data_IF_922172314576
#
_entry.id   IF_922172314576
#
_cell.length_a   1.000
_cell.length_b   1.000
_cell.length_c   1.000
_cell.angle_alpha   90.00
_cell.angle_beta   90.00
_cell.angle_gamma   90.00
#
_symmetry.space_group_name_H-M   'P 1'
#
loop_
_entity.id
_entity.type
_entity.pdbx_description
1 polymer ?
#
# COMPACT_ATOMS: atom_id res chain seq x y z
N UNK A 1 9.60 33.72 45.48
CA UNK A 1 9.79 32.21 45.11
C UNK A 1 7.95 31.80 44.90
N UNK A 2 7.52 32.57 44.12
CA UNK A 2 5.67 33.16 44.64
C UNK A 2 5.32 32.67 42.67
N UNK A 3 6.39 32.86 41.90
CA UNK A 3 5.94 33.04 40.36
C UNK A 3 5.77 32.37 39.50
N UNK A 4 6.56 30.90 40.09
CA UNK A 4 6.87 29.60 39.28
C UNK A 4 5.34 29.01 39.62
N UNK A 5 4.41 28.93 40.64
CA UNK A 5 3.40 27.85 40.73
C UNK A 5 2.41 28.58 40.56
N UNK A 6 1.91 29.77 39.53
CA UNK A 6 1.31 30.08 38.57
C UNK A 6 1.24 29.54 37.09
N UNK A 7 2.44 29.22 36.98
CA UNK A 7 2.57 28.37 35.63
C UNK A 7 2.18 27.06 35.26
N UNK A 8 2.06 26.13 36.49
CA UNK A 8 2.53 24.84 36.27
C UNK A 8 0.51 24.47 36.13
N UNK A 9 -0.34 24.99 36.87
CA UNK A 9 -1.79 24.90 37.17
C UNK A 9 -2.48 25.55 35.83
N UNK A 10 -1.69 25.97 35.03
CA UNK A 10 -2.67 26.51 33.94
C UNK A 10 -1.85 25.31 32.56
N UNK A 11 -1.26 24.86 32.64
CA UNK A 11 -0.40 23.64 31.89
C UNK A 11 -1.44 22.37 31.88
N UNK A 12 -1.45 22.09 33.35
CA UNK A 12 -2.61 20.86 33.60
C UNK A 12 -4.11 21.27 32.72
N UNK A 13 -4.70 21.97 33.04
CA UNK A 13 -6.01 22.44 32.39
C UNK A 13 -6.24 21.76 31.35
N UNK A 14 -5.65 21.92 29.97
CA UNK A 14 -5.32 21.73 28.61
C UNK A 14 -4.63 20.76 28.40
N UNK A 15 -4.34 18.93 28.98
CA UNK A 15 -4.14 18.26 28.86
C UNK A 15 -5.24 17.36 29.36
N UNK A 16 -6.79 17.93 29.78
CA UNK A 16 -7.86 16.46 29.77
C UNK A 16 -8.77 16.43 28.77
N UNK A 17 -8.39 17.05 27.74
CA UNK A 17 -9.67 16.48 26.62
C UNK A 17 -9.90 15.74 25.94
N UNK A 18 -9.11 14.68 26.08
CA UNK A 18 -8.83 13.36 25.32
C UNK A 18 -9.11 11.74 25.74
N UNK A 19 -9.63 12.02 27.02
CA UNK A 19 -10.50 10.82 28.24
C UNK A 19 -11.65 10.70 27.31
N UNK A 20 -12.33 11.34 26.48
CA UNK A 20 -13.82 11.67 26.21
C UNK A 20 -14.27 10.69 25.56
N UNK A 21 -13.33 10.01 24.21
CA UNK A 21 -13.65 9.33 22.95
C UNK A 21 -13.47 7.82 23.10
N UNK A 22 -12.83 7.10 23.82
CA UNK A 22 -12.84 5.15 24.49
C UNK A 22 -14.24 5.27 25.05
N UNK A 23 -15.37 5.86 24.29
CA UNK A 23 -16.60 4.70 24.58
C UNK A 23 -16.42 3.78 23.68
N UNK A 24 -15.98 2.24 24.33
CA UNK A 24 -16.22 1.02 23.83
C UNK A 24 -18.11 1.37 23.66
N UNK A 25 -18.47 1.02 22.71
CA UNK A 25 -19.91 0.91 22.05
C UNK A 25 -20.07 -0.74 22.37
N UNK A 26 -20.36 -0.68 23.95
CA UNK A 26 -20.61 -2.35 24.52
C UNK A 26 -22.28 -1.95 24.00
N UNK A 27 -22.13 -2.86 22.55
CA UNK A 27 -23.52 -2.37 22.02
C UNK A 27 -24.51 -3.05 23.25
N UNK A 28 -25.02 -2.14 23.42
CA UNK A 28 -26.50 -2.56 23.85
C UNK A 28 -27.45 -3.80 23.11
N UNK A 29 -27.83 -4.44 23.99
CA UNK A 29 -28.72 -5.11 22.65
C UNK A 29 -29.87 -4.56 22.25
N UNK A 30 -30.15 -3.97 21.08
CA UNK A 30 -31.16 -3.28 20.60
C UNK A 30 -32.50 -4.48 20.57
N UNK A 31 -32.76 -4.41 22.11
CA UNK A 31 -33.75 -5.52 21.78
C UNK A 31 -35.26 -4.48 22.51
N UNK A 32 -34.93 -3.16 21.85
CA UNK A 32 -36.54 -2.78 22.12
C UNK A 32 -37.05 -3.02 20.99
N UNK A 33 -37.51 -4.27 20.88
CA UNK A 33 -38.86 -3.37 20.29
C UNK A 33 -39.64 -2.62 20.28
N UNK A 34 -39.54 -1.29 19.88
CA UNK A 34 -40.46 -0.44 19.76
C UNK A 34 -41.68 -0.81 18.80
N UNK A 35 -42.55 -1.81 20.27
CA UNK A 35 -43.82 -2.22 20.14
C UNK A 35 -44.81 -0.40 19.60
N UNK A 36 -45.03 -0.47 18.25
CA UNK A 36 -45.99 0.55 17.63
C UNK A 36 -47.11 0.44 18.41
N UNK A 37 -47.55 1.49 19.18
CA UNK A 37 -48.98 1.28 19.59
C UNK A 37 -49.67 2.01 18.34
N UNK A 38 -50.46 0.99 17.39
CA UNK A 38 -51.38 2.14 17.04
C UNK A 38 -52.82 2.37 17.33
N UNK A 39 -53.18 3.72 17.43
CA UNK A 39 -54.22 3.65 17.63
C UNK A 39 -55.76 3.06 17.60
N UNK A 40 -56.41 3.12 18.15
CA UNK A 40 -57.51 2.01 17.33
C UNK A 40 -58.40 3.49 16.58
N UNK A 41 -58.68 2.60 15.05
CA UNK A 41 -59.16 3.17 14.29
C UNK A 41 -58.32 3.06 13.00
N UNK A 42 -56.51 3.36 13.18
CA UNK A 42 -56.11 2.98 12.22
C UNK A 42 -55.74 1.50 11.53
N UNK A 43 -55.42 1.47 10.45
CA UNK A 43 -55.07 0.12 9.60
C UNK A 43 -53.66 -0.26 9.94
N UNK A 44 -53.68 -1.36 10.84
CA UNK A 44 -51.35 -1.76 10.50
C UNK A 44 -51.12 -1.38 9.47
N UNK A 45 -49.64 -1.52 9.06
CA UNK A 45 -49.36 -1.19 8.02
C UNK A 45 -48.95 -2.52 7.35
N UNK A 46 -49.00 -2.67 6.16
CA UNK A 46 -49.23 -3.72 5.29
C UNK A 46 -47.56 -4.63 5.64
N UNK A 47 -47.12 -5.22 6.14
CA UNK A 47 -45.88 -6.18 5.91
C UNK A 47 -45.65 -6.84 4.88
N UNK A 48 -45.26 -6.56 3.94
CA UNK A 48 -45.20 -7.54 2.96
C UNK A 48 -44.44 -8.87 3.78
N UNK A 49 -44.75 -10.22 3.08
CA UNK A 49 -44.35 -11.31 4.22
C UNK A 49 -42.96 -11.80 3.20
N UNK A 50 -42.38 -11.30 2.27
CA UNK A 50 -41.07 -11.30 1.63
C UNK A 50 -39.92 -10.60 2.53
N UNK A 51 -40.27 -9.97 3.75
CA UNK A 51 -39.32 -9.68 4.94
C UNK A 51 -39.93 -10.04 6.09
N UNK A 52 -40.68 -10.76 6.25
CA UNK A 52 -40.63 -11.44 7.82
C UNK A 52 -39.55 -12.53 7.30
N UNK A 53 -38.99 -12.27 8.89
CA UNK A 53 -37.68 -12.61 9.34
C UNK A 53 -38.18 -14.19 9.89
N UNK A 54 -37.87 -15.67 9.67
CA UNK A 54 -38.85 -16.60 9.82
C UNK A 54 -37.85 -17.02 11.47
N UNK A 55 -38.98 -17.04 12.51
CA UNK A 55 -38.60 -17.03 14.24
C UNK A 55 -37.77 -18.50 14.29
N UNK A 56 -36.54 -18.50 14.26
CA UNK A 56 -35.49 -19.07 14.29
C UNK A 56 -36.08 -20.04 16.07
N UNK A 57 -36.26 -21.07 16.00
CA UNK A 57 -35.91 -21.67 18.02
C UNK A 57 -34.72 -21.46 18.21
N UNK A 58 -35.01 -20.85 19.35
CA UNK A 58 -34.07 -20.62 20.20
C UNK A 58 -33.10 -21.67 21.22
N UNK A 59 -31.67 -21.94 20.17
CA UNK A 59 -30.79 -22.69 19.92
C UNK A 59 -30.45 -22.42 21.68
N UNK A 60 -30.88 -23.38 23.20
CA UNK A 60 -30.11 -22.90 24.31
C UNK A 60 -28.61 -23.22 24.04
N UNK A 61 -28.38 -21.59 24.96
CA UNK A 61 -27.14 -21.65 25.15
C UNK A 61 -25.55 -21.16 24.08
N UNK A 62 -26.14 -20.83 22.97
CA UNK A 62 -25.44 -20.46 21.76
C UNK A 62 -25.49 -18.90 21.71
N UNK A 63 -24.88 -18.20 22.34
CA UNK A 63 -25.22 -16.47 21.53
C UNK A 63 -24.94 -16.52 20.46
N UNK A 64 -25.93 -16.19 19.16
CA UNK A 64 -25.80 -15.75 17.69
C UNK A 64 -24.64 -14.90 17.75
N UNK A 65 -23.34 -15.53 17.10
CA UNK A 65 -22.69 -14.34 16.70
C UNK A 65 -23.14 -13.30 15.47
N UNK A 66 -23.28 -12.28 15.80
CA UNK A 66 -23.50 -11.60 15.02
C UNK A 66 -22.37 -10.66 14.29
N UNK A 67 -21.66 -10.95 14.32
CA UNK A 67 -20.17 -10.33 13.14
C UNK A 67 -20.55 -10.99 12.16
N UNK A 68 -20.60 -10.03 10.86
CA UNK A 68 -20.29 -10.93 9.54
C UNK A 68 -19.70 -12.06 9.79
N UNK A 69 -19.29 -12.97 8.49
CA UNK A 69 -18.23 -14.12 8.42
C UNK A 69 -17.15 -12.87 7.39
N UNK A 70 -15.85 -13.44 7.93
CA UNK A 70 -14.78 -12.65 7.14
C UNK A 70 -14.56 -13.44 5.57
N UNK A 71 -14.55 -12.11 4.61
CA UNK A 71 -14.79 -12.14 3.48
C UNK A 71 -13.24 -12.90 2.56
N UNK A 72 -12.72 -13.59 2.07
CA UNK A 72 -11.81 -13.51 1.35
C UNK A 72 -11.22 -11.89 0.23
N UNK A 73 -10.41 -11.68 -0.05
CA UNK A 73 -10.12 -10.37 -0.40
C UNK A 73 -9.09 -10.53 -1.96
N UNK A 74 -9.48 -10.99 -2.75
CA UNK A 74 -8.86 -11.27 -4.27
C UNK A 74 -7.77 -9.96 -4.87
N UNK A 75 -7.21 -9.52 -3.97
CA UNK A 75 -6.52 -7.90 -4.17
C UNK A 75 -5.01 -8.24 -5.21
N UNK A 76 -4.26 -9.51 -5.37
CA UNK A 76 -3.98 -9.40 -6.18
C UNK A 76 -4.30 -9.72 -7.94
N UNK A 77 -3.41 -9.44 -8.47
CA UNK A 77 -3.92 -9.41 -9.91
C UNK A 77 -4.45 -10.62 -10.53
N UNK A 78 -3.22 -11.35 -10.10
CA UNK A 78 -3.62 -13.00 -10.33
C UNK A 78 -4.83 -13.57 -9.55
N UNK A 79 -4.75 -12.91 -8.37
CA UNK A 79 -5.89 -13.76 -7.84
C UNK A 79 -7.51 -13.52 -8.23
N UNK A 80 -8.21 -14.57 -8.34
CA UNK A 80 -9.77 -14.70 -7.88
C UNK A 80 -10.32 -15.30 -7.33
N UNK A 81 -11.66 -15.65 -6.60
CA UNK A 81 -12.63 -16.68 -6.37
C UNK A 81 -13.50 -17.37 -7.03
N UNK A 82 -13.59 -18.44 -6.54
CA UNK A 82 -14.91 -19.45 -7.39
C UNK A 82 -15.99 -19.31 -5.92
N UNK A 83 -17.25 -19.12 -6.98
CA UNK A 83 -18.63 -18.74 -6.28
C UNK A 83 -18.80 -20.42 -5.41
N UNK A 84 -19.47 -20.87 -4.54
CA UNK A 84 -20.07 -21.83 -3.54
C UNK A 84 -18.80 -22.70 -3.16
N UNK A 85 -17.47 -21.85 -2.67
CA UNK A 85 -16.22 -22.29 -2.24
C UNK A 85 -16.65 -22.61 0.04
N UNK A 86 -16.97 -23.88 0.29
CA UNK A 86 -17.02 -23.97 1.76
C UNK A 86 -15.25 -24.22 2.24
N UNK A 87 -14.84 -23.76 1.70
CA UNK A 87 -12.95 -23.66 2.15
C UNK A 87 -12.68 -22.28 2.39
N UNK A 88 -11.72 -22.26 2.82
CA UNK A 88 -10.67 -20.78 2.92
C UNK A 88 -9.48 -21.26 1.86
N UNK A 89 -10.51 -20.49 0.56
CA UNK A 89 -9.28 -20.69 -0.87
C UNK A 89 -9.61 -19.75 -1.88
N UNK A 90 -7.94 -19.72 -2.18
CA UNK A 90 -8.11 -18.54 -3.31
C UNK A 90 -7.42 -19.48 -4.75
N UNK A 91 -8.04 -18.61 -5.67
CA UNK A 91 -7.16 -18.99 -7.17
C UNK A 91 -6.41 -18.17 -7.67
N UNK A 92 -4.92 -18.82 -8.03
CA UNK A 92 -4.23 -17.58 -8.62
C UNK A 92 -4.09 -18.15 -10.48
N UNK A 93 -3.99 -17.10 -10.78
CA UNK A 93 -4.02 -17.51 -12.65
C UNK A 93 -2.54 -16.53 -12.85
N UNK A 94 -1.97 -17.64 -14.03
CA UNK A 94 -1.02 -17.02 -14.69
C UNK A 94 -0.71 -15.74 -15.34
N UNK A 95 -0.27 -15.02 -15.02
CA UNK A 95 -0.37 -13.35 -15.95
C UNK A 95 1.46 -12.94 -16.02
N UNK A 96 1.43 -12.04 -16.62
CA UNK A 96 2.74 -11.30 -17.59
C UNK A 96 3.67 -11.12 -16.25
N UNK A 97 3.10 -10.96 -14.98
CA UNK A 97 3.97 -10.39 -14.32
C UNK A 97 4.38 -11.86 -13.19
N UNK A 98 3.23 -12.89 -12.82
CA UNK A 98 3.92 -13.71 -12.10
C UNK A 98 5.15 -14.83 -12.77
N UNK A 99 4.98 -14.64 -13.98
CA UNK A 99 6.02 -16.00 -14.83
C UNK A 99 5.42 -17.26 -14.63
N UNK A 100 6.53 -18.07 -14.21
CA UNK A 100 6.25 -19.69 -13.71
C UNK A 100 5.33 -19.24 -12.54
N UNK A 101 3.56 -19.12 -12.51
CA UNK A 101 2.79 -19.59 -11.32
C UNK A 101 3.35 -20.38 -10.36
N UNK A 102 3.43 -21.29 -10.19
CA UNK A 102 3.94 -22.03 -9.05
C UNK A 102 5.48 -21.89 -8.31
N UNK A 103 6.25 -21.35 -9.49
CA UNK A 103 8.02 -21.22 -8.05
C UNK A 103 7.32 -19.80 -7.45
N UNK A 104 6.68 -19.33 -8.91
CA UNK A 104 6.21 -18.02 -7.59
C UNK A 104 5.55 -17.79 -6.73
N UNK A 105 4.17 -18.42 -6.41
CA UNK A 105 3.57 -18.36 -5.54
C UNK A 105 4.34 -18.85 -4.06
N UNK A 106 5.47 -19.86 -4.33
CA UNK A 106 6.11 -20.86 -3.00
C UNK A 106 7.09 -19.81 -3.25
N UNK A 107 7.52 -18.88 -3.96
CA UNK A 107 8.24 -17.72 -3.03
C UNK A 107 7.71 -16.77 -2.04
N UNK A 108 6.41 -16.69 -2.79
CA UNK A 108 5.92 -15.62 -1.87
C UNK A 108 5.54 -15.63 -0.72
N UNK A 109 5.05 -17.18 -0.75
CA UNK A 109 4.53 -17.71 0.90
C UNK A 109 5.85 -17.91 1.77
N UNK A 110 6.87 -18.50 1.03
CA UNK A 110 8.29 -18.44 1.76
C UNK A 110 8.40 -16.94 2.74
N UNK A 111 8.39 -16.10 1.25
CA UNK A 111 9.14 -14.95 2.20
C UNK A 111 8.26 -14.16 2.96
N UNK A 112 6.65 -14.22 2.91
CA UNK A 112 5.88 -13.77 3.69
C UNK A 112 5.93 -14.62 5.09
N UNK A 113 6.44 -15.43 5.49
CA UNK A 113 6.58 -16.41 6.31
C UNK A 113 7.85 -16.06 7.16
N UNK A 114 8.98 -15.77 6.51
CA UNK A 114 10.31 -15.34 6.74
C UNK A 114 9.90 -13.91 7.18
N UNK A 115 9.22 -12.98 6.60
CA UNK A 115 9.10 -11.47 7.03
C UNK A 115 8.52 -12.05 8.31
N UNK A 116 7.89 -12.54 9.37
CA UNK A 116 7.46 -11.96 10.39
C UNK A 116 8.18 -13.64 11.16
N UNK A 117 9.36 -14.08 10.52
CA UNK A 117 9.89 -15.13 11.58
C UNK A 117 9.31 -16.03 12.62
N UNK A 118 8.32 -16.75 11.42
CA UNK A 118 7.61 -17.59 11.76
C UNK A 118 8.54 -18.67 10.32
N UNK A 119 8.60 -20.17 11.27
CA UNK A 119 8.95 -21.44 10.57
C UNK A 119 7.70 -21.54 9.71
N UNK A 120 8.32 -22.28 7.90
CA UNK A 120 7.56 -22.59 7.24
C UNK A 120 7.70 -24.63 6.73
N UNK A 121 7.46 -25.73 7.37
CA UNK A 121 7.75 -26.26 7.27
C UNK A 121 7.01 -26.89 6.04
N UNK A 122 8.09 -27.49 4.84
CA UNK A 122 7.59 -28.39 3.51
C UNK A 122 7.24 -29.43 3.88
N UNK A 123 6.03 -29.87 3.84
CA UNK A 123 5.81 -31.72 4.75
C UNK A 123 5.87 -32.38 2.63
N UNK A 124 6.06 -32.30 1.61
CA UNK A 124 6.00 -33.19 0.61
C UNK A 124 7.74 -32.24 -0.68
N UNK A 125 7.92 -33.84 -1.16
CA UNK A 125 8.87 -32.77 -2.15
C UNK A 125 8.62 -31.92 -3.55
N UNK A 126 7.96 -32.05 -3.62
CA UNK A 126 6.87 -30.76 -5.01
C UNK A 126 6.72 -29.68 -4.13
N UNK A 127 6.71 -29.15 -3.01
CA UNK A 127 6.48 -28.10 -1.77
C UNK A 127 5.04 -28.15 -2.62
N UNK A 128 3.74 -28.60 -2.22
CA UNK A 128 2.49 -28.64 -2.59
C UNK A 128 1.85 -28.49 -0.83
N UNK A 129 2.46 -28.71 0.01
CA UNK A 129 2.10 -28.60 1.24
C UNK A 129 2.81 -28.36 1.75
N UNK A 130 2.30 -27.33 3.37
CA UNK A 130 3.18 -26.51 4.08
C UNK A 130 2.47 -26.66 5.46
N UNK A 131 3.22 -26.87 6.92
CA UNK A 131 3.00 -26.49 7.86
C UNK A 131 3.61 -25.31 8.48
N UNK A 132 2.85 -24.35 9.15
CA UNK A 132 3.57 -23.01 10.04
C UNK A 132 4.19 -23.34 11.31
N UNK A 133 5.11 -22.88 11.43
CA UNK A 133 5.21 -22.72 13.38
C UNK A 133 4.09 -21.79 13.76
N UNK A 134 4.58 -21.59 15.15
CA UNK A 134 3.73 -20.99 15.86
C UNK A 134 3.49 -19.73 15.30
N UNK A 135 2.07 -19.12 15.16
CA UNK A 135 2.29 -17.74 14.71
C UNK A 135 1.07 -16.86 16.11
N UNK A 136 2.62 -16.05 17.08
CA UNK A 136 1.84 -15.56 17.85
C UNK A 136 0.94 -14.43 17.62
N UNK A 137 -0.08 -13.92 18.07
CA UNK A 137 -1.33 -12.81 18.47
C UNK A 137 -1.01 -11.69 19.16
N UNK A 138 -0.69 -10.49 19.14
CA UNK A 138 -0.40 -9.28 20.30
C UNK A 138 -1.64 -8.68 19.86
N UNK A 139 -2.03 -8.07 21.54
CA UNK A 139 -3.24 -6.91 21.24
C UNK A 139 -2.26 -5.88 21.92
N UNK A 140 -2.14 -4.64 20.67
CA UNK A 140 -1.68 -3.78 21.22
C UNK A 140 -2.76 -2.61 21.85
N UNK A 141 -2.24 -2.55 23.54
CA UNK A 141 -3.15 -1.21 24.34
C UNK A 141 -2.05 -0.48 24.80
N UNK A 142 -2.38 0.84 25.32
CA UNK A 142 -1.56 1.89 25.83
C UNK A 142 -1.67 2.95 24.87
N UNK A 143 -1.12 4.31 25.04
CA UNK A 143 -1.48 5.56 24.37
C UNK A 143 0.13 6.29 24.25
N UNK A 144 0.52 6.85 22.93
CA UNK A 144 1.98 7.18 22.77
C UNK A 144 3.26 6.18 22.58
N UNK A 145 3.48 6.77 23.98
CA UNK A 145 4.62 6.81 24.74
C UNK A 145 5.10 5.16 25.49
N UNK A 146 3.93 5.09 25.90
CA UNK A 146 3.03 3.52 26.33
C UNK A 146 2.59 2.33 26.47
N UNK A 147 2.76 2.21 24.58
CA UNK A 147 2.51 1.25 24.32
C UNK A 147 3.22 -0.33 24.66
N UNK A 148 1.90 -1.41 25.44
CA UNK A 148 2.31 -2.30 25.66
C UNK A 148 1.61 -3.44 24.61
N UNK A 149 2.11 -4.43 23.93
CA UNK A 149 1.64 -5.52 23.65
C UNK A 149 1.90 -6.61 24.43
N UNK A 150 0.22 -7.13 24.52
CA UNK A 150 0.45 -8.24 25.91
C UNK A 150 -0.51 -9.67 24.34
N UNK A 151 0.29 -10.73 24.40
CA UNK A 151 -0.05 -11.73 23.90
C UNK A 151 -1.03 -12.27 24.69
N UNK A 152 -2.35 -12.37 22.84
CA UNK A 152 -3.52 -13.40 23.48
C UNK A 152 -3.45 -14.51 22.95
N UNK A 153 -3.08 -14.44 22.12
CA UNK A 153 -3.37 -15.98 21.68
C UNK A 153 -1.78 -16.68 20.24
N UNK A 154 -1.85 -17.97 20.07
CA UNK A 154 -1.18 -18.28 19.03
C UNK A 154 -2.03 -19.70 18.38
N UNK A 155 -1.29 -19.34 17.18
CA UNK A 155 -2.03 -20.27 15.87
C UNK A 155 -0.94 -20.61 14.91
N UNK A 156 -1.31 -22.10 14.32
CA UNK A 156 -0.75 -22.57 13.82
C UNK A 156 -1.93 -23.37 12.45
N UNK A 157 -1.09 -23.21 10.85
CA UNK A 157 -2.17 -23.43 9.69
C UNK A 157 -1.25 -24.63 8.62
N UNK A 158 -2.47 -24.98 8.16
CA UNK A 158 -1.64 -25.97 6.62
C UNK A 158 -2.03 -25.16 5.52
N UNK A 159 -0.89 -25.06 5.29
CA UNK A 159 -1.23 -24.45 3.78
C UNK A 159 -0.82 -25.37 2.02
N UNK A 160 -2.08 -25.65 1.39
CA UNK A 160 -1.85 -26.32 0.49
C UNK A 160 -1.80 -25.31 -0.82
N UNK A 161 -1.33 -25.99 -2.11
CA UNK A 161 -1.07 -25.45 -3.27
C UNK A 161 -1.51 -26.58 -4.36
N UNK A 162 -2.47 -26.23 -4.92
CA UNK A 162 -3.04 -27.14 -5.57
C UNK A 162 -2.90 -26.81 -7.15
N UNK A 163 -2.04 -27.08 -8.22
CA UNK A 163 -1.65 -26.37 -9.70
C UNK A 163 -2.65 -27.43 -10.20
N UNK A 164 -3.21 -26.94 -11.17
CA UNK A 164 -4.15 -27.55 -12.07
C UNK A 164 -3.12 -28.21 -13.34
N UNK A 165 -3.30 -29.08 -13.79
CA UNK A 165 -2.30 -29.99 -14.87
C UNK A 165 -2.01 -29.30 -16.07
N UNK A 166 -2.38 -27.87 -16.68
CA UNK A 166 -2.01 -26.89 -17.62
C UNK A 166 -1.09 -26.05 -17.08
N UNK A 167 -0.68 -25.93 -15.61
CA UNK A 167 -0.04 -25.00 -15.08
C UNK A 167 -0.36 -23.97 -14.70
N UNK A 168 -0.99 -23.08 -15.67
CA UNK A 168 -1.80 -21.41 -15.38
C UNK A 168 -2.89 -21.43 -14.22
N UNK A 169 -3.03 -22.16 -14.02
CA UNK A 169 -3.86 -22.01 -12.34
C UNK A 169 -3.87 -22.86 -11.13
N UNK A 170 -3.55 -22.18 -10.38
CA UNK A 170 -3.43 -22.76 -8.94
C UNK A 170 -4.20 -22.45 -7.76
N UNK A 171 -4.92 -22.94 -6.65
CA UNK A 171 -5.38 -22.81 -5.59
C UNK A 171 -4.58 -22.72 -4.02
N UNK A 172 -4.73 -22.18 -3.84
CA UNK A 172 -3.97 -22.36 -2.19
C UNK A 172 -5.31 -22.05 -1.36
N UNK A 173 -5.28 -23.13 -0.25
CA UNK A 173 -6.26 -23.53 0.80
C UNK A 173 -5.18 -22.90 2.24
N UNK A 174 -5.96 -22.84 2.92
CA UNK A 174 -5.44 -22.47 4.19
C UNK A 174 -6.68 -23.18 5.14
N UNK A 175 -5.79 -23.85 6.21
CA UNK A 175 -6.68 -24.76 7.24
C UNK A 175 -5.98 -24.40 8.95
N UNK A 176 -6.26 -24.16 9.28
CA UNK A 176 -6.22 -24.01 11.03
C UNK A 176 -5.91 -25.53 11.52
N UNK A 177 -5.02 -25.69 11.83
CA UNK A 177 -4.13 -26.67 12.87
C UNK A 177 -4.45 -26.41 14.11
N UNK A 178 -4.27 -25.84 14.96
CA UNK A 178 -3.70 -25.34 16.06
C UNK A 178 -3.89 -24.32 16.47
N UNK A 179 -4.98 -23.65 17.94
CA UNK A 179 -5.10 -22.64 18.14
C UNK A 179 -4.98 -22.86 19.72
N UNK A 180 -4.44 -21.92 20.07
CA UNK A 180 -3.99 -22.33 21.59
C UNK A 180 -4.77 -20.52 22.32
N UNK A 181 -5.01 -20.27 23.51
CA UNK A 181 -5.55 -18.75 24.14
C UNK A 181 -4.31 -18.79 25.27
N UNK A 182 -4.28 -17.64 25.55
CA UNK A 182 -3.10 -17.58 26.83
C UNK A 182 -4.23 -17.06 27.98
N UNK A 183 -5.49 -16.95 27.62
CA UNK A 183 -6.75 -16.33 28.40
C UNK A 183 -7.22 -17.58 28.66
N UNK A 184 -7.05 -18.18 30.37
CA UNK A 184 -7.97 -19.53 30.02
C UNK A 184 -9.77 -18.87 30.46
N UNK A 185 -10.40 -20.22 29.87
CA UNK A 185 -11.68 -20.10 29.58
C UNK A 185 -12.10 -19.33 28.31
N UNK A 186 -11.19 -19.16 27.51
CA UNK A 186 -11.49 -18.94 26.26
C UNK A 186 -11.60 -20.06 24.83
N UNK A 187 -12.40 -20.40 24.11
CA UNK A 187 -12.59 -21.27 23.27
C UNK A 187 -13.09 -20.97 22.05
N UNK A 188 -12.63 -21.41 20.77
CA UNK A 188 -12.54 -21.37 19.45
C UNK A 188 -14.14 -21.28 19.06
N UNK A 189 -14.77 -20.25 18.22
CA UNK A 189 -15.69 -20.93 17.88
C UNK A 189 -15.77 -21.44 16.17
N UNK A 190 -16.41 -21.76 15.90
CA UNK A 190 -15.82 -22.53 14.10
C UNK A 190 -16.28 -21.25 13.24
N UNK A 191 -16.94 -20.54 13.40
CA UNK A 191 -16.95 -19.05 12.69
C UNK A 191 -15.18 -18.42 12.81
N UNK A 192 -14.98 -17.96 14.48
CA UNK A 192 -13.49 -17.91 14.71
C UNK A 192 -12.39 -18.69 13.99
N UNK A 193 -12.68 -20.51 13.52
CA UNK A 193 -11.82 -20.65 13.24
C UNK A 193 -11.49 -20.75 11.73
N UNK A 194 -12.44 -20.49 11.25
CA UNK A 194 -13.15 -19.99 10.10
C UNK A 194 -12.12 -18.66 9.54
N UNK A 195 -12.54 -17.58 10.17
CA UNK A 195 -12.48 -16.35 10.30
C UNK A 195 -10.18 -15.82 10.42
N UNK A 196 -9.77 -16.95 11.17
CA UNK A 196 -8.19 -17.19 11.20
C UNK A 196 -8.02 -17.70 9.96
N UNK A 197 -8.26 -18.72 9.60
CA UNK A 197 -8.07 -19.37 7.90
C UNK A 197 -7.89 -17.86 6.81
N UNK A 198 -9.31 -17.70 6.84
CA UNK A 198 -9.44 -16.29 6.10
C UNK A 198 -8.26 -14.93 6.02
N UNK A 199 -7.93 -14.93 7.50
CA UNK A 199 -7.40 -13.95 7.80
C UNK A 199 -5.78 -14.24 6.98
N UNK A 200 -5.49 -15.45 7.23
CA UNK A 200 -3.86 -15.55 6.75
C UNK A 200 -3.44 -15.73 5.66
N UNK A 201 -5.05 -16.01 4.84
CA UNK A 201 -4.69 -16.09 3.67
C UNK A 201 -5.13 -14.89 2.82
N UNK A 202 -5.90 -14.04 3.56
CA UNK A 202 -5.29 -12.19 3.14
C UNK A 202 -4.21 -11.87 3.17
N UNK A 203 -3.36 -12.53 4.46
CA UNK A 203 -1.74 -11.62 4.46
C UNK A 203 -1.20 -12.13 3.62
N UNK A 204 -1.16 -13.31 3.01
CA UNK A 204 -0.77 -14.04 1.47
C UNK A 204 -1.03 -13.29 0.36
N UNK A 205 -2.20 -13.19 0.12
CA UNK A 205 -3.10 -12.89 -1.04
C UNK A 205 -2.29 -11.22 -1.32
N UNK A 206 -1.92 -10.69 -0.04
CA UNK A 206 -1.18 -9.23 -0.17
C UNK A 206 -0.49 -9.22 -0.32
N UNK A 207 0.47 -9.95 0.28
CA UNK A 207 2.17 -10.53 0.17
C UNK A 207 1.98 -10.53 -1.44
N UNK A 208 1.80 -11.33 -2.25
CA UNK A 208 1.37 -11.72 -4.15
C UNK A 208 1.03 -10.10 -4.34
N UNK A 209 0.08 -9.46 -4.20
CA UNK A 209 -0.18 -8.81 -4.51
C UNK A 209 0.81 -7.68 -4.49
N UNK A 210 1.40 -7.44 -3.60
CA UNK A 210 2.98 -6.22 -3.67
C UNK A 210 3.93 -6.64 -4.04
N UNK A 211 4.02 -8.21 -4.62
CA UNK A 211 5.22 -8.63 -5.19
C UNK A 211 5.12 -8.55 -6.89
N UNK A 212 3.24 -8.52 -7.27
CA UNK A 212 2.94 -8.34 -8.61
C UNK A 212 3.27 -6.43 -8.83
N UNK A 213 2.95 -5.96 -8.03
CA UNK A 213 3.23 -4.61 -8.09
C UNK A 213 4.59 -3.85 -8.24
N UNK A 214 5.67 -4.70 -7.85
CA UNK A 214 6.95 -4.77 -7.53
C UNK A 214 7.39 -5.27 -8.83
N UNK A 215 7.12 -6.37 -9.39
CA UNK A 215 7.23 -6.79 -10.93
C UNK A 215 7.41 -5.86 -11.92
N UNK A 216 5.48 -5.54 -12.02
CA UNK A 216 5.25 -3.99 -12.88
C UNK A 216 6.02 -3.15 -12.83
N UNK A 217 6.88 -2.72 -11.83
CA UNK A 217 7.61 -1.59 -12.00
C UNK A 217 8.57 -2.11 -12.37
N UNK A 218 9.37 -3.34 -11.91
CA UNK A 218 10.99 -3.58 -12.87
C UNK A 218 10.21 -3.69 -14.24
N UNK A 219 9.43 -4.44 -14.42
CA UNK A 219 9.16 -4.79 -16.44
C UNK A 219 8.90 -3.13 -16.87
N UNK A 220 8.63 -2.09 -16.26
CA UNK A 220 8.32 -0.64 -16.59
C UNK A 220 9.92 0.10 -16.76
N UNK A 221 10.66 -0.20 -15.72
CA UNK A 221 12.02 0.22 -15.61
C UNK A 221 12.99 -0.30 -16.67
N UNK A 222 12.75 -1.75 -16.80
CA UNK A 222 13.32 -2.68 -18.12
C UNK A 222 13.23 -1.98 -19.72
N UNK A 223 11.90 -1.82 -19.24
CA UNK A 223 11.41 -0.85 -20.82
C UNK A 223 11.79 0.41 -21.13
N UNK A 224 11.91 0.68 -20.32
CA UNK A 224 12.08 2.54 -20.05
C UNK A 224 13.68 2.72 -20.66
N UNK A 225 13.20 2.89 -22.22
CA UNK A 225 14.51 3.20 -22.79
C UNK A 225 14.43 5.13 -22.40
N UNK A 226 15.68 5.29 -21.96
CA UNK A 226 15.85 6.70 -21.65
C UNK A 226 16.86 7.08 -22.82
N UNK A 227 16.08 7.90 -23.63
CA UNK A 227 16.77 8.69 -24.98
C UNK A 227 17.35 9.85 -24.85
N UNK A 228 17.68 10.54 -23.34
CA UNK A 228 18.35 11.65 -22.96
C UNK A 228 19.82 11.21 -23.14
N UNK A 229 20.12 12.66 -23.91
CA UNK A 229 21.50 12.71 -24.00
C UNK A 229 21.96 13.96 -24.18
N UNK A 230 23.50 14.04 -23.47
CA UNK A 230 23.89 16.21 -23.71
C UNK A 230 23.86 16.04 -25.02
N UNK A 231 23.70 17.71 -24.95
CA UNK A 231 23.34 17.62 -26.71
C UNK A 231 23.76 19.66 -26.50
N UNK A 232 22.96 20.16 -27.69
CA UNK A 232 22.96 21.71 -27.86
C UNK A 232 21.54 22.16 -28.69
N UNK A 233 20.81 23.19 -27.83
CA UNK A 233 19.33 23.58 -28.23
C UNK A 233 19.77 24.29 -29.96
N UNK A 234 18.51 24.78 -30.05
CA UNK A 234 18.18 25.47 -31.87
C UNK A 234 19.45 26.38 -31.90
N UNK A 235 19.78 26.93 -30.34
CA UNK A 235 20.47 28.13 -29.89
C UNK A 235 21.51 28.27 -30.19
N UNK A 236 22.35 27.00 -29.59
CA UNK A 236 23.42 26.43 -29.53
C UNK A 236 23.85 26.18 -28.03
N UNK A 237 22.75 26.49 -27.35
CA UNK A 237 22.87 26.20 -25.80
C UNK A 237 23.28 25.10 -25.21
N UNK A 238 24.01 24.73 -24.35
CA UNK A 238 23.71 23.45 -24.03
C UNK A 238 22.58 22.96 -22.99
N UNK A 239 22.13 21.32 -23.69
CA UNK A 239 20.81 20.79 -23.35
C UNK A 239 20.71 19.37 -23.14
N UNK A 240 19.94 19.03 -22.32
CA UNK A 240 19.62 17.57 -23.07
C UNK A 240 18.85 17.26 -23.71
N UNK A 241 18.93 16.20 -24.80
CA UNK A 241 18.47 16.52 -25.70
C UNK A 241 17.53 14.48 -25.70
N UNK A 242 16.54 14.57 -25.54
CA UNK A 242 15.49 13.24 -25.40
C UNK A 242 14.83 13.29 -26.95
N UNK A 243 14.19 11.93 -27.72
CA UNK A 243 13.45 11.42 -29.22
C UNK A 243 11.77 11.95 -28.56
N UNK A 244 11.30 12.12 -27.12
CA UNK A 244 10.16 12.43 -27.30
C UNK A 244 9.51 13.67 -27.47
N UNK A 245 8.59 13.79 -27.87
CA UNK A 245 8.11 15.19 -28.51
C UNK A 245 7.93 15.78 -27.70
N UNK A 246 7.56 17.32 -27.67
CA UNK A 246 8.25 18.22 -26.59
C UNK A 246 6.60 18.52 -25.83
N UNK A 247 5.63 18.10 -26.02
CA UNK A 247 4.44 17.80 -24.86
C UNK A 247 4.17 17.43 -24.64
N UNK A 248 4.88 15.75 -24.96
CA UNK A 248 4.86 14.64 -24.08
C UNK A 248 6.62 14.57 -23.04
N UNK A 249 7.13 15.32 -23.48
CA UNK A 249 8.66 15.75 -22.31
C UNK A 249 7.85 16.95 -21.46
N UNK A 250 7.01 18.24 -21.42
CA UNK A 250 6.73 18.68 -20.93
C UNK A 250 6.07 18.49 -19.91
N UNK A 251 4.96 17.06 -19.83
CA UNK A 251 4.14 16.39 -19.26
C UNK A 251 4.71 15.71 -18.21
N UNK A 252 5.77 15.05 -18.79
CA UNK A 252 6.76 14.36 -18.05
C UNK A 252 7.53 14.78 -17.08
N UNK A 253 8.05 16.04 -17.47
CA UNK A 253 9.12 17.25 -16.54
C UNK A 253 7.92 17.70 -15.03
N UNK A 254 7.10 17.67 -15.11
CA UNK A 254 5.78 17.76 -13.82
C UNK A 254 6.07 16.64 -13.11
N UNK A 255 6.00 15.00 -13.59
CA UNK A 255 6.37 14.23 -12.83
C UNK A 255 7.73 14.14 -12.41
N UNK A 256 9.06 14.19 -12.56
CA UNK A 256 10.26 14.58 -12.68
C UNK A 256 10.73 15.34 -11.38
N UNK A 257 10.05 16.72 -11.64
CA UNK A 257 10.41 17.39 -10.29
C UNK A 257 10.55 16.89 -8.86
N UNK A 258 9.47 16.72 -8.61
CA UNK A 258 9.47 16.18 -7.38
C UNK A 258 11.06 14.90 -6.93
N UNK A 259 11.17 14.10 -7.39
CA UNK A 259 12.26 12.90 -7.69
C UNK A 259 13.61 13.95 -7.48
N UNK A 260 13.41 14.99 -8.15
CA UNK A 260 14.48 16.07 -8.50
C UNK A 260 15.58 17.21 -7.29
N UNK A 261 13.88 16.85 -6.14
CA UNK A 261 13.69 17.83 -5.59
C UNK A 261 13.88 19.14 -5.66
N UNK A 262 12.97 19.64 -7.01
CA UNK A 262 12.59 20.52 -7.66
C UNK A 262 11.50 21.22 -7.35
N UNK A 263 10.63 22.52 -7.05
CA UNK A 263 9.82 22.68 -6.82
C UNK A 263 9.72 23.71 -8.16
N UNK A 264 8.52 23.29 -9.16
CA UNK A 264 7.40 24.66 -9.86
C UNK A 264 7.38 25.94 -9.05
N UNK A 265 8.04 26.96 -9.60
CA UNK A 265 7.31 28.15 -9.19
C UNK A 265 6.19 28.83 -9.64
N UNK A 266 6.58 28.57 -11.20
CA UNK A 266 5.77 29.31 -11.85
C UNK A 266 5.96 28.60 -13.79
N UNK A 267 5.11 28.47 -14.91
CA UNK A 267 5.54 28.06 -16.00
C UNK A 267 5.00 28.83 -17.30
N UNK A 268 5.37 29.27 -18.02
CA UNK A 268 4.96 29.67 -19.24
C UNK A 268 4.73 28.68 -20.65
N UNK A 269 3.88 28.48 -20.87
CA UNK A 269 3.80 26.83 -21.89
C UNK A 269 3.60 27.72 -23.39
N UNK A 270 3.50 28.90 -23.44
CA UNK A 270 3.40 29.75 -24.80
C UNK A 270 5.02 29.75 -25.24
N UNK A 271 6.08 29.88 -24.28
CA UNK A 271 7.93 30.17 -24.41
C UNK A 271 7.99 28.50 -23.41
N UNK A 272 7.08 27.81 -23.68
CA UNK A 272 7.66 26.09 -22.54
C UNK A 272 8.80 26.54 -21.81
N UNK A 273 8.63 27.29 -20.66
CA UNK A 273 9.33 27.35 -19.86
C UNK A 273 8.73 26.76 -18.74
N UNK A 274 9.40 26.16 -17.50
CA UNK A 274 9.66 25.90 -16.39
C UNK A 274 10.34 26.77 -15.18
N UNK A 275 9.49 27.49 -14.43
CA UNK A 275 10.56 28.43 -13.54
C UNK A 275 10.63 27.08 -12.45
N UNK A 276 11.55 26.83 -11.64
CA UNK A 276 11.99 26.05 -10.64
C UNK A 276 12.62 26.18 -9.31
N UNK A 277 12.46 26.22 -7.94
CA UNK A 277 13.42 26.51 -7.36
C UNK A 277 13.82 25.04 -6.68
N UNK A 278 15.66 25.09 -6.38
CA UNK A 278 15.96 24.05 -6.40
C UNK A 278 16.39 24.16 -4.62
N UNK A 279 16.18 22.78 -3.95
CA UNK A 279 16.86 23.21 -2.86
C UNK A 279 17.88 21.70 -1.95
N UNK A 280 18.94 21.93 -1.99
CA UNK A 280 19.86 20.09 -1.96
C UNK A 280 19.04 19.54 -0.90
N UNK A 281 19.03 18.32 -1.04
CA UNK A 281 18.21 17.60 0.23
C UNK A 281 18.87 17.31 1.32
N UNK A 282 18.94 17.92 2.44
CA UNK A 282 19.49 17.48 3.82
C UNK A 282 19.54 15.88 4.12
N UNK A 283 20.90 15.54 4.56
CA UNK A 283 20.53 13.71 4.36
C UNK A 283 19.46 13.18 6.14
N UNK A 284 19.50 14.40 6.72
CA UNK A 284 19.43 13.78 7.92
C UNK A 284 17.79 13.09 8.62
N UNK A 285 16.91 13.81 7.98
CA UNK A 285 15.49 13.97 8.38
C UNK A 285 14.47 13.19 7.51
N UNK A 286 14.88 12.86 6.15
CA UNK A 286 14.02 12.23 5.43
C UNK A 286 13.52 10.91 5.83
N UNK A 287 14.89 9.96 5.57
CA UNK A 287 14.75 8.81 6.07
C UNK A 287 14.11 8.13 7.74
N UNK A 288 13.51 9.10 8.14
CA UNK A 288 13.00 8.69 9.77
C UNK A 288 11.29 8.91 9.27
N UNK A 289 11.02 9.63 8.14
CA UNK A 289 9.86 10.24 8.06
C UNK A 289 8.93 9.93 7.01
N UNK A 290 9.67 9.30 5.64
CA UNK A 290 8.93 8.78 4.57
C UNK A 290 9.84 7.80 4.32
N UNK A 291 9.11 6.38 4.28
CA UNK A 291 9.83 5.27 3.91
C UNK A 291 9.98 4.79 1.81
N UNK A 292 10.48 6.02 1.44
CA UNK A 292 11.32 6.56 0.61
C UNK A 292 12.70 6.78 0.57
N UNK A 293 13.13 6.05 -0.45
CA UNK A 293 14.57 6.91 -0.73
C UNK A 293 14.85 8.30 -1.08
N UNK A 294 15.54 8.63 -0.01
CA UNK A 294 16.12 9.63 -0.38
C UNK A 294 16.10 10.74 -1.87
N UNK A 295 15.64 11.56 -2.15
CA UNK A 295 15.66 12.49 -3.63
C UNK A 295 16.80 12.68 -3.87
N UNK A 296 17.01 12.48 -5.32
CA UNK A 296 18.37 12.45 -5.68
C UNK A 296 18.58 13.89 -5.90
N UNK A 297 20.50 14.14 -5.41
CA UNK A 297 20.76 15.25 -5.05
C UNK A 297 21.69 15.73 -6.75
N UNK A 298 20.94 17.14 -7.15
CA UNK A 298 21.60 17.85 -8.84
C UNK A 298 22.82 18.37 -8.08
N UNK A 299 23.48 18.72 -9.22
CA UNK A 299 24.83 19.28 -9.19
C UNK A 299 24.74 20.73 -9.08
N UNK A 300 23.85 21.59 -9.11
CA UNK A 300 23.26 22.40 -8.41
C UNK A 300 23.49 22.86 -7.21
N UNK A 301 23.50 24.99 -6.85
CA UNK A 301 23.60 25.10 -5.70
C UNK A 301 22.15 25.42 -5.54
N UNK A 302 21.59 26.03 -4.34
CA UNK A 302 20.22 26.37 -3.99
C UNK A 302 20.10 27.58 -4.50
N UNK A 303 18.65 27.93 -5.28
CA UNK A 303 18.55 28.60 -6.09
C UNK A 303 17.29 28.48 -6.91
N UNK A 304 16.84 29.28 -7.59
CA UNK A 304 15.86 29.31 -9.08
C UNK A 304 16.70 28.94 -10.51
N UNK A 305 16.14 27.98 -11.09
CA UNK A 305 16.74 28.09 -12.56
C UNK A 305 15.34 27.81 -13.09
N UNK A 306 15.75 27.92 -14.51
CA UNK A 306 14.37 27.87 -15.85
C UNK A 306 14.85 26.81 -16.59
N UNK A 307 13.68 26.03 -16.88
CA UNK A 307 14.04 25.03 -17.69
C UNK A 307 13.61 25.21 -19.19
N UNK A 308 13.82 25.14 -20.41
CA UNK A 308 13.64 26.15 -21.44
C UNK A 308 13.50 25.06 -22.75
N UNK A 309 12.43 24.44 -23.45
CA UNK A 309 11.88 23.22 -24.28
C UNK A 309 11.68 23.97 -25.10
N UNK A 310 12.34 23.12 -26.31
CA UNK A 310 12.51 23.70 -27.70
C UNK A 310 12.85 22.48 -28.21
N UNK A 311 12.22 22.53 -30.18
CA UNK A 311 12.06 20.98 -30.74
C UNK A 311 13.38 20.91 -31.09
N UNK A 312 13.70 19.82 -31.19
CA UNK A 312 15.09 19.21 -31.71
C UNK A 312 14.87 17.73 -32.90
N UNK A 313 15.85 18.37 -34.03
CA UNK A 313 15.64 17.49 -35.10
C UNK A 313 14.07 16.79 -35.50
N UNK A 314 13.24 17.96 -35.73
CA UNK A 314 12.12 17.62 -35.78
C UNK A 314 10.83 17.05 -34.96
N UNK A 315 11.21 15.88 -34.17
CA UNK A 315 10.06 15.29 -33.09
C UNK A 315 10.97 15.18 -32.09
N UNK A 316 12.30 15.30 -31.45
CA UNK A 316 12.84 15.29 -30.57
C UNK A 316 12.44 16.96 -29.63
N UNK A 317 13.42 16.77 -28.39
CA UNK A 317 13.34 17.81 -27.74
C UNK A 317 14.17 18.42 -26.88
N UNK A 318 15.04 19.53 -26.90
CA UNK A 318 16.22 19.69 -26.30
C UNK A 318 15.18 20.86 -24.93
N UNK A 319 16.11 19.85 -24.08
CA UNK A 319 16.29 20.65 -22.31
C UNK A 319 17.13 21.39 -22.04
N UNK A 320 17.00 22.76 -22.17
CA UNK A 320 18.03 24.13 -21.81
C UNK A 320 18.35 24.25 -20.06
N UNK A 321 19.07 24.13 -19.71
CA UNK A 321 18.85 24.93 -18.28
C UNK A 321 19.34 25.99 -18.41
N UNK A 322 18.72 27.02 -17.23
CA UNK A 322 19.49 28.79 -17.36
C UNK A 322 19.31 28.65 -15.63
N UNK A 323 19.53 29.94 -15.30
CA UNK A 323 19.72 30.60 -14.27
C UNK A 323 18.68 31.40 -14.23
N UNK A 324 18.68 32.04 -12.85
CA UNK A 324 17.02 32.76 -12.47
C UNK A 324 17.54 34.12 -13.56
N UNK A 325 18.26 34.29 -14.13
CA UNK A 325 18.26 35.75 -15.08
C UNK A 325 18.14 35.40 -16.88
N UNK A 326 18.08 34.25 -17.06
CA UNK A 326 18.05 33.44 -18.51
C UNK A 326 19.06 33.32 -18.73
N UNK A 327 20.39 33.06 -17.85
CA UNK A 327 21.67 32.52 -18.83
C UNK A 327 21.66 31.25 -18.80
N UNK A 328 22.35 30.59 -19.99
CA UNK A 328 22.42 29.41 -19.78
C UNK A 328 23.35 28.75 -19.31
N UNK A 329 22.89 27.64 -18.05
CA UNK A 329 24.09 26.91 -17.55
C UNK A 329 25.40 26.16 -18.46
N UNK A 330 26.51 26.40 -18.22
CA UNK A 330 27.66 25.89 -18.53
C UNK A 330 27.83 24.89 -18.84
N UNK A 331 28.57 23.97 -20.19
CA UNK A 331 28.31 22.83 -20.72
C UNK A 331 28.86 21.91 -19.39
N UNK A 332 29.55 21.88 -18.66
CA UNK A 332 30.26 20.91 -17.89
C UNK A 332 29.36 20.91 -16.75
N UNK A 333 28.32 21.68 -16.68
CA UNK A 333 27.36 21.88 -15.38
C UNK A 333 26.02 21.03 -16.01
N UNK A 334 25.48 21.20 -17.19
CA UNK A 334 24.42 20.56 -18.23
C UNK A 334 24.74 19.57 -18.28
N UNK A 335 26.14 19.00 -18.39
CA UNK A 335 25.99 17.27 -18.72
C UNK A 335 26.44 16.92 -17.30
N UNK A 336 26.76 17.21 -15.67
CA UNK A 336 26.40 16.55 -14.78
C UNK A 336 25.16 16.23 -14.13
N UNK A 337 24.08 17.39 -14.70
CA UNK A 337 22.93 16.70 -14.93
C UNK A 337 22.36 15.76 -15.16
N UNK A 338 23.14 15.30 -16.10
CA UNK A 338 22.77 13.79 -17.16
C UNK A 338 22.54 12.72 -15.99
N UNK A 339 23.33 11.77 -15.63
CA UNK A 339 23.21 10.92 -14.39
C UNK A 339 22.32 11.25 -13.66
N UNK A 340 21.52 12.60 -12.88
CA UNK A 340 20.88 12.34 -11.79
C UNK A 340 19.33 12.10 -12.51
N UNK A 341 19.23 13.19 -13.56
CA UNK A 341 17.78 12.91 -14.25
C UNK A 341 17.63 12.02 -15.16
N UNK A 342 18.95 10.86 -15.73
CA UNK A 342 18.57 9.90 -16.04
C UNK A 342 18.14 8.47 -14.88
N UNK A 343 18.72 8.69 -14.01
CA UNK A 343 18.53 8.28 -12.65
C UNK A 343 16.95 8.36 -12.02
N UNK A 344 16.78 9.60 -11.93
CA UNK A 344 15.35 10.12 -11.95
C UNK A 344 13.94 9.46 -12.98
N UNK A 345 14.36 10.14 -14.02
CA UNK A 345 13.91 8.91 -14.79
C UNK A 345 13.32 7.82 -14.95
N UNK A 346 14.90 6.89 -14.49
CA UNK A 346 14.21 5.63 -14.52
C UNK A 346 13.75 5.17 -12.95
N UNK A 347 13.72 5.92 -11.89
CA UNK A 347 13.14 5.86 -10.33
C UNK A 347 11.85 6.04 -10.78
N UNK A 348 10.98 7.11 -11.45
CA UNK A 348 9.49 7.45 -11.76
C UNK A 348 9.00 7.01 -13.30
N UNK A 349 9.72 5.75 -13.77
CA UNK A 349 9.42 5.09 -14.30
C UNK A 349 8.94 5.45 -15.74
N UNK A 350 9.56 6.68 -16.01
CA UNK A 350 9.15 7.56 -17.62
C UNK A 350 9.74 7.19 -18.39
N UNK A 351 9.58 7.23 -19.44
CA UNK A 351 9.67 7.55 -20.91
C UNK A 351 10.58 8.95 -21.42
N UNK A 352 11.93 8.82 -21.58
CA UNK A 352 12.40 9.83 -22.23
C UNK A 352 12.97 10.00 -23.41
#
# INVERSE_FOLDING_TARGET
MQKWAKGCVAVSVLLGGCAFFDKETTETPSTSQVNLRIPEGLAKPNQPAAFDIPAVAPVSGQIANKKPPTLILATASSSRLEEEEKLSRVWFERNDLTGDLLPFIQQQLRDFFAAQQVELTQLDDAGLRYETGWIQRSRSSGFWLWKSENPVDQVRYQIELAPRPHGRSLSMTSTLLEHQYFVAGEQLSVQDAKANEVNVLNRIINQVAIAEVQAAREQRLAVAEVSLEPGLDQAGNPALITRQPTDVTWSQLELLFPELNLTVTDFDRSVLTYYVSYTKPTRGIWRTITFRDAPLSLPLEDGEYQLVLSRHNGTGTAISWQDKSGEPLPPALVSALYEPMVAAIRAAGLEF
#
